data_IF_690293048633
#
_entry.id   IF_690293048633
#
_cell.length_a   1.000
_cell.length_b   1.000
_cell.length_c   1.000
_cell.angle_alpha   90.00
_cell.angle_beta   90.00
_cell.angle_gamma   90.00
#
_symmetry.space_group_name_H-M   'P 1'
#
loop_
_entity.id
_entity.type
_entity.pdbx_description
1 polymer ?
#
# COMPACT_ATOMS: atom_id res chain seq x y z
N UNK A 1 -18.82 -0.01 -5.38
CA UNK A 1 -18.54 0.67 -3.78
C UNK A 1 -17.20 0.38 -3.65
N UNK A 2 -15.84 1.39 -3.37
CA UNK A 2 -14.88 1.44 -2.86
C UNK A 2 -14.58 0.86 -2.02
N UNK A 3 -14.10 0.04 -1.53
CA UNK A 3 -13.78 -0.25 0.43
C UNK A 3 -12.60 -1.53 0.37
N UNK A 4 -11.93 -1.38 1.28
CA UNK A 4 -10.68 -2.00 1.80
C UNK A 4 -11.14 -3.56 1.62
N UNK A 5 -10.65 -4.30 0.53
CA UNK A 5 -10.99 -5.91 0.71
C UNK A 5 -9.62 -6.28 1.57
N UNK A 6 -9.73 -7.04 2.21
CA UNK A 6 -8.62 -7.82 2.87
C UNK A 6 -8.93 -9.55 2.86
N UNK A 7 -8.02 -10.35 2.00
CA UNK A 7 -8.14 -11.97 1.29
C UNK A 7 -8.61 -12.57 2.65
N UNK A 8 -9.16 -13.66 2.61
CA UNK A 8 -9.21 -15.16 3.39
C UNK A 8 -7.68 -15.35 4.01
N UNK A 9 -7.42 -15.38 4.72
CA UNK A 9 -6.00 -16.41 5.54
C UNK A 9 -6.25 -17.69 4.80
N UNK A 10 -7.46 -18.61 4.61
CA UNK A 10 -7.60 -19.54 4.14
C UNK A 10 -6.65 -20.82 5.11
N UNK A 11 -6.69 -20.50 6.26
CA UNK A 11 -6.47 -21.18 7.92
C UNK A 11 -4.88 -21.43 7.27
N UNK A 12 -4.18 -20.08 6.65
CA UNK A 12 -2.77 -20.36 7.12
C UNK A 12 -2.04 -19.28 7.74
N UNK A 13 -1.10 -18.70 7.51
CA UNK A 13 -0.30 -18.09 9.26
C UNK A 13 -1.44 -16.90 9.54
N UNK A 14 -1.35 -16.94 10.64
CA UNK A 14 -1.41 -15.20 11.14
C UNK A 14 -0.25 -14.70 11.29
N UNK A 15 -0.70 -13.17 11.00
CA UNK A 15 0.37 -12.52 10.84
C UNK A 15 0.55 -11.11 11.43
N UNK A 16 1.11 -10.99 12.45
CA UNK A 16 1.57 -9.81 13.77
C UNK A 16 2.38 -8.32 12.89
N UNK A 17 2.36 -8.05 13.72
CA UNK A 17 3.71 -6.79 13.38
C UNK A 17 4.86 -7.38 13.21
N UNK A 18 5.60 -7.93 12.20
CA UNK A 18 6.69 -8.34 11.72
C UNK A 18 6.76 -7.95 10.24
N UNK A 19 7.84 -6.94 10.21
CA UNK A 19 8.11 -6.63 8.70
C UNK A 19 9.42 -6.67 8.42
N UNK A 20 9.98 -7.27 8.04
CA UNK A 20 11.49 -7.33 7.67
C UNK A 20 12.02 -6.18 7.11
N UNK A 21 11.03 -5.89 6.43
CA UNK A 21 11.45 -4.66 5.43
C UNK A 21 11.48 -3.15 6.27
N UNK A 22 10.92 -3.39 7.76
CA UNK A 22 11.19 -1.88 8.07
C UNK A 22 12.27 -2.35 8.78
N UNK A 23 13.05 -3.23 9.20
CA UNK A 23 14.03 -3.71 10.14
C UNK A 23 15.00 -2.79 9.20
N UNK A 24 15.12 -3.26 8.00
CA UNK A 24 16.32 -2.75 6.60
C UNK A 24 16.35 -1.61 6.43
N UNK A 25 15.33 -0.45 7.10
CA UNK A 25 14.85 0.70 6.45
C UNK A 25 15.40 1.60 8.23
N UNK A 26 15.31 1.16 9.23
CA UNK A 26 15.28 1.48 10.67
C UNK A 26 16.35 2.81 10.64
N UNK A 27 17.17 2.71 9.43
CA UNK A 27 18.52 4.55 10.24
C UNK A 27 17.79 5.07 9.19
N UNK A 28 17.08 5.19 8.12
CA UNK A 28 16.99 6.31 7.06
C UNK A 28 15.64 6.33 6.18
N UNK A 29 14.83 6.16 6.86
CA UNK A 29 13.21 5.04 5.89
C UNK A 29 12.86 6.21 4.86
N UNK A 30 13.13 7.65 5.22
CA UNK A 30 12.90 8.82 4.46
C UNK A 30 13.95 9.09 2.68
N UNK A 31 15.21 9.05 3.04
CA UNK A 31 16.24 8.68 2.39
C UNK A 31 16.19 7.37 1.45
N UNK A 32 15.84 6.03 1.78
CA UNK A 32 15.58 4.59 1.80
C UNK A 32 14.65 4.84 0.34
N UNK A 33 13.49 5.62 0.79
CA UNK A 33 12.19 5.47 -0.01
C UNK A 33 12.52 6.54 -1.32
N UNK A 34 13.05 7.80 -0.84
CA UNK A 34 13.66 8.62 -2.02
C UNK A 34 14.17 8.24 -3.14
N UNK A 35 15.18 7.29 -2.46
CA UNK A 35 16.20 6.80 -3.55
C UNK A 35 15.50 5.67 -4.79
N UNK A 36 14.68 4.46 -3.61
CA UNK A 36 14.08 3.78 -4.71
C UNK A 36 13.12 4.27 -5.28
N UNK A 37 11.97 5.22 -4.96
CA UNK A 37 11.91 6.17 -5.95
C UNK A 37 12.39 6.64 -7.20
N UNK A 38 13.20 7.42 -6.94
CA UNK A 38 14.16 7.89 -7.96
C UNK A 38 14.51 6.71 -9.06
N UNK A 39 15.05 5.52 -8.27
CA UNK A 39 15.75 4.89 -9.29
C UNK A 39 14.59 4.04 -9.79
N UNK A 40 13.45 4.02 -9.19
CA UNK A 40 12.51 3.21 -10.42
C UNK A 40 11.79 3.94 -11.35
N UNK A 41 11.87 5.18 -11.01
CA UNK A 41 11.44 6.53 -11.64
C UNK A 41 12.27 6.36 -13.16
N UNK A 42 13.78 6.28 -12.75
CA UNK A 42 14.75 6.29 -13.79
C UNK A 42 14.74 5.39 -14.82
N UNK A 43 14.60 4.00 -14.04
CA UNK A 43 14.50 2.72 -14.44
C UNK A 43 13.75 3.12 -15.57
N UNK A 44 12.60 4.05 -15.68
CA UNK A 44 11.27 3.82 -16.55
C UNK A 44 11.31 5.03 -17.64
N UNK A 45 12.26 5.35 -17.66
CA UNK A 45 12.11 6.96 -18.81
C UNK A 45 11.16 6.70 -20.21
N UNK A 46 10.62 7.48 -20.25
CA UNK A 46 9.75 8.05 -21.45
C UNK A 46 10.61 7.76 -22.42
N UNK A 47 10.90 8.86 -22.65
CA UNK A 47 11.88 10.32 -23.48
C UNK A 47 13.18 10.65 -22.81
N UNK A 48 14.35 9.57 -23.92
CA UNK A 48 15.86 10.19 -23.24
C UNK A 48 15.90 11.31 -23.42
N UNK A 49 15.67 11.99 -23.95
CA UNK A 49 15.92 13.40 -24.31
C UNK A 49 15.37 14.56 -23.89
N UNK A 50 14.39 14.51 -22.86
CA UNK A 50 13.76 14.93 -21.93
C UNK A 50 14.41 14.44 -20.14
N UNK A 51 14.22 15.00 -19.04
CA UNK A 51 15.07 14.85 -18.00
C UNK A 51 13.10 14.22 -17.51
N UNK A 52 13.77 13.10 -16.39
CA UNK A 52 12.85 13.00 -15.47
C UNK A 52 12.64 13.73 -14.34
N UNK A 53 11.36 14.06 -14.00
CA UNK A 53 11.17 15.28 -13.01
C UNK A 53 10.69 14.20 -11.75
N UNK A 54 10.52 14.41 -10.71
CA UNK A 54 10.20 13.93 -9.67
C UNK A 54 9.73 15.02 -8.46
N UNK A 55 8.52 14.82 -8.14
CA UNK A 55 8.04 15.89 -6.91
C UNK A 55 7.39 15.24 -5.65
N UNK A 56 8.05 15.70 -5.17
CA UNK A 56 7.88 15.29 -3.08
C UNK A 56 7.10 16.51 -2.34
N UNK A 57 5.73 15.95 -1.97
CA UNK A 57 4.85 17.27 -1.63
C UNK A 57 3.83 16.90 -0.32
N UNK A 58 4.48 17.14 0.55
CA UNK A 58 3.66 16.90 1.98
C UNK A 58 2.34 18.04 2.09
N UNK A 59 1.30 17.04 2.69
CA UNK A 59 -0.09 18.27 2.25
C UNK A 59 -0.97 17.17 3.89
N UNK A 60 -1.85 18.37 4.25
CA UNK A 60 -2.37 17.56 5.68
C UNK A 60 -3.88 18.00 4.65
N UNK A 61 -4.39 17.12 5.11
CA UNK A 61 -6.09 16.64 4.95
C UNK A 61 -6.64 17.10 5.91
N UNK A 62 -7.51 18.35 5.89
CA UNK A 62 -9.12 18.13 7.05
C UNK A 62 -9.97 18.13 6.21
N UNK A 63 -11.10 17.00 6.90
CA UNK A 63 -11.05 16.38 8.08
C UNK A 63 -10.66 14.94 7.11
N UNK A 64 -9.87 14.29 8.06
CA UNK A 64 -9.35 12.73 7.43
C UNK A 64 -9.76 11.87 6.45
N UNK A 65 -11.31 11.98 6.83
CA UNK A 65 -12.54 11.56 5.75
C UNK A 65 -12.72 11.92 4.32
N UNK A 66 -11.71 13.33 4.21
CA UNK A 66 -11.51 13.09 3.00
C UNK A 66 -10.98 12.17 1.69
N UNK A 67 -9.84 11.93 2.90
CA UNK A 67 -9.27 10.77 2.14
C UNK A 67 -9.65 9.59 2.24
N UNK A 68 -9.54 8.50 0.86
CA UNK A 68 -10.12 7.30 0.28
C UNK A 68 -9.71 6.11 2.02
N UNK A 69 -11.16 5.70 1.59
CA UNK A 69 -11.00 4.25 3.00
C UNK A 69 -10.30 4.73 4.08
N UNK A 70 -10.39 6.04 4.77
CA UNK A 70 -10.39 6.91 6.35
C UNK A 70 -11.04 5.85 6.98
N UNK A 71 -12.14 5.71 6.81
CA UNK A 71 -13.80 5.74 7.87
C UNK A 71 -13.35 3.77 7.99
N UNK A 72 -13.61 3.39 7.11
CA UNK A 72 -13.10 1.96 6.88
C UNK A 72 -11.89 1.12 7.43
N UNK A 73 -10.42 1.95 7.33
CA UNK A 73 -9.69 1.59 7.88
C UNK A 73 -9.61 1.90 9.44
N UNK A 74 -10.51 3.10 10.25
CA UNK A 74 -10.69 3.16 11.42
C UNK A 74 -11.31 1.87 12.20
N UNK A 75 -12.57 1.30 11.47
CA UNK A 75 -13.35 0.36 11.79
C UNK A 75 -12.32 -1.15 11.72
N UNK A 76 -11.14 -1.27 10.34
CA UNK A 76 -10.55 -2.94 10.34
C UNK A 76 -9.68 -2.62 11.91
N UNK A 77 -8.93 -1.27 11.97
CA UNK A 77 -8.35 -0.89 13.03
C UNK A 77 -8.72 -1.52 14.39
N UNK A 78 -9.89 -1.17 14.88
CA UNK A 78 -10.68 -1.61 15.67
C UNK A 78 -10.99 -3.52 15.99
N UNK A 79 -10.81 -3.90 14.55
CA UNK A 79 -11.12 -5.56 14.57
C UNK A 79 -9.32 -6.21 14.95
N UNK A 80 -8.72 -5.14 14.70
CA UNK A 80 -7.20 -5.74 14.58
C UNK A 80 -6.70 -5.86 15.93
N UNK A 81 -7.29 -4.78 16.69
CA UNK A 81 -6.78 -4.61 17.81
C UNK A 81 -7.59 -5.51 18.88
N UNK A 82 -8.91 -5.87 18.71
CA UNK A 82 -9.66 -7.09 19.36
C UNK A 82 -9.40 -7.69 18.99
N UNK A 83 -8.64 -8.59 17.92
CA UNK A 83 -7.81 -9.74 17.73
C UNK A 83 -6.55 -9.92 18.14
N UNK A 84 -5.79 -8.65 18.36
CA UNK A 84 -4.56 -8.85 18.80
C UNK A 84 -4.31 -8.51 20.62
N UNK A 85 -5.70 -8.35 21.38
CA UNK A 85 -5.70 -8.55 22.25
C UNK A 85 -5.50 -9.55 23.34
N UNK A 86 -6.30 -10.74 22.47
CA UNK A 86 -6.66 -12.04 23.15
C UNK A 86 -4.98 -12.75 23.12
N UNK A 87 -4.28 -12.22 21.90
CA UNK A 87 -2.89 -12.63 21.46
C UNK A 87 -2.18 -12.37 22.54
N UNK A 88 -2.21 -11.22 23.19
CA UNK A 88 -1.24 -10.49 24.19
C UNK A 88 0.18 -10.69 23.69
N UNK A 89 -0.08 -9.79 22.32
CA UNK A 89 1.54 -9.40 21.60
C UNK A 89 1.11 -7.98 21.62
N UNK A 90 2.21 -7.64 22.50
CA UNK A 90 2.54 -6.05 22.88
C UNK A 90 3.17 -5.01 21.63
N UNK A 91 3.92 -5.64 20.63
CA UNK A 91 4.35 -5.17 19.58
C UNK A 91 3.44 -4.96 18.52
N UNK A 92 2.98 -6.16 18.29
CA UNK A 92 1.84 -5.73 17.31
C UNK A 92 0.77 -4.88 17.58
N UNK A 93 0.14 -4.69 19.09
CA UNK A 93 -0.91 -3.79 19.65
C UNK A 93 -0.64 -2.19 20.02
N UNK A 94 0.93 -2.41 19.90
CA UNK A 94 1.20 -0.97 19.81
C UNK A 94 1.58 -0.16 18.80
N UNK A 95 1.64 -1.11 17.76
CA UNK A 95 1.54 -0.88 15.95
C UNK A 95 -0.06 -0.25 15.92
N UNK A 96 -0.62 -0.94 16.29
CA UNK A 96 -2.43 -0.77 15.88
C UNK A 96 -2.98 0.35 16.73
N UNK A 97 -2.10 0.77 17.43
CA UNK A 97 -2.18 1.91 18.31
C UNK A 97 -1.85 3.29 17.94
N UNK A 98 -0.88 2.71 17.31
CA UNK A 98 0.20 3.91 16.95
C UNK A 98 -0.66 4.69 15.42
N UNK A 99 -0.84 3.69 14.66
CA UNK A 99 -1.57 3.58 13.60
C UNK A 99 -2.87 4.39 13.63
N UNK A 100 -3.84 3.68 14.99
CA UNK A 100 -5.18 4.57 14.83
C UNK A 100 -4.95 5.80 15.48
N UNK A 101 -3.86 6.75 16.25
CA UNK A 101 -3.26 7.72 16.53
C UNK A 101 -3.46 8.73 15.21
N UNK A 102 -2.64 8.11 13.83
CA UNK A 102 -2.57 9.29 13.02
C UNK A 102 -4.02 9.56 12.45
N UNK A 103 -5.04 8.67 12.67
CA UNK A 103 -6.14 9.05 11.87
C UNK A 103 -7.21 9.59 12.85
N UNK A 104 -7.00 9.44 13.94
CA UNK A 104 -7.76 9.76 15.19
C UNK A 104 -8.28 11.66 15.66
N UNK A 105 -7.33 12.51 15.08
CA UNK A 105 -7.31 14.11 15.50
C UNK A 105 -7.81 14.82 14.39
N UNK A 106 -9.14 14.58 13.38
CA UNK A 106 -9.28 14.67 12.47
C UNK A 106 -9.25 14.97 11.65
N UNK A 107 -7.57 15.34 11.28
CA UNK A 107 -6.73 15.36 9.56
C UNK A 107 -5.63 14.77 9.57
N UNK A 108 -4.97 14.31 8.63
CA UNK A 108 -4.21 13.38 8.28
C UNK A 108 -2.68 13.67 7.01
N UNK A 109 -1.56 13.40 7.65
CA UNK A 109 -0.29 13.74 6.68
C UNK A 109 -0.32 13.17 5.63
N UNK A 110 0.09 13.52 4.22
CA UNK A 110 0.30 12.41 3.26
C UNK A 110 1.03 13.26 2.68
N UNK A 111 2.52 12.02 2.10
CA UNK A 111 3.39 12.60 1.10
C UNK A 111 3.12 11.97 -0.10
N UNK A 112 2.67 13.00 -0.93
CA UNK A 112 2.13 12.65 -2.34
C UNK A 112 4.08 12.48 -3.10
N UNK A 113 4.35 12.01 -4.16
CA UNK A 113 5.32 11.67 -5.00
C UNK A 113 4.92 11.42 -6.07
N UNK A 114 5.12 12.49 -6.99
CA UNK A 114 4.80 12.33 -8.79
C UNK A 114 5.79 12.36 -9.72
N UNK A 115 6.42 11.54 -10.34
CA UNK A 115 7.10 11.29 -11.12
C UNK A 115 6.50 11.79 -12.89
N UNK A 116 7.08 12.23 -13.57
CA UNK A 116 6.94 13.06 -15.25
C UNK A 116 8.22 12.51 -16.22
N UNK A 117 7.49 12.34 -17.46
CA UNK A 117 8.83 11.39 -18.63
C UNK A 117 8.93 10.24 -17.92
N UNK A 118 7.83 9.63 -17.28
CA UNK A 118 8.12 8.40 -17.42
C UNK A 118 7.26 6.93 -18.25
N UNK A 119 7.60 5.53 -18.34
CA UNK A 119 6.32 5.04 -18.65
C UNK A 119 4.99 4.67 -18.38
N UNK A 120 5.05 5.24 -16.85
CA UNK A 120 4.24 4.87 -15.93
C UNK A 120 4.28 3.47 -15.88
N UNK A 121 3.00 3.09 -14.68
CA UNK A 121 2.97 1.62 -14.45
C UNK A 121 2.11 0.62 -15.83
N UNK A 122 2.46 0.19 -16.76
CA UNK A 122 1.65 -0.64 -17.55
C UNK A 122 1.00 -1.87 -16.68
N UNK A 123 0.07 -2.27 -17.64
CA UNK A 123 -0.37 -3.64 -17.43
C UNK A 123 -1.40 -4.15 -15.80
N UNK A 124 -2.25 -2.61 -15.51
CA UNK A 124 -3.14 -2.46 -14.63
C UNK A 124 -3.94 -3.97 -15.14
N UNK A 125 -4.35 -3.92 -16.56
CA UNK A 125 -5.77 -4.50 -16.34
C UNK A 125 -5.39 -5.82 -17.26
N UNK A 126 -4.04 -5.92 -17.67
CA UNK A 126 -4.09 -7.16 -18.18
C UNK A 126 -4.03 -8.39 -17.56
N UNK A 127 -3.96 -9.67 -18.57
CA UNK A 127 -4.13 -10.69 -17.99
C UNK A 127 -2.96 -11.56 -17.70
N UNK A 128 -1.45 -10.98 -18.03
CA UNK A 128 -0.92 -11.42 -17.81
C UNK A 128 -0.33 -11.18 -16.53
N UNK A 129 0.21 -12.35 -15.95
CA UNK A 129 1.05 -12.22 -14.50
C UNK A 129 1.99 -11.70 -13.66
N UNK A 130 2.41 -11.21 -14.77
CA UNK A 130 4.18 -10.48 -14.46
C UNK A 130 3.76 -9.23 -15.65
N UNK A 131 3.21 -7.74 -14.48
CA UNK A 131 2.93 -6.74 -15.06
C UNK A 131 3.94 -5.51 -14.79
N UNK A 132 4.59 -4.29 -14.77
CA UNK A 132 4.82 -3.47 -14.21
C UNK A 132 3.84 -2.93 -12.79
N UNK A 133 2.55 -2.80 -13.08
CA UNK A 133 1.82 -3.01 -12.43
C UNK A 133 1.44 -3.94 -11.29
N UNK A 134 1.41 -4.64 -11.75
CA UNK A 134 1.27 -6.02 -10.82
C UNK A 134 2.34 -6.70 -9.91
N UNK A 135 3.71 -6.18 -10.57
CA UNK A 135 4.93 -6.02 -9.43
C UNK A 135 4.92 -5.41 -8.27
N UNK A 136 4.71 -3.98 -8.80
CA UNK A 136 4.88 -2.96 -8.05
C UNK A 136 3.95 -2.83 -6.45
N UNK A 137 2.47 -2.99 -7.20
CA UNK A 137 0.99 -2.61 -6.42
C UNK A 137 0.42 -4.14 -5.95
N UNK A 138 0.20 -5.09 -6.47
CA UNK A 138 -0.03 -6.53 -6.55
C UNK A 138 0.88 -7.38 -5.75
N UNK A 139 2.43 -7.19 -5.86
CA UNK A 139 3.14 -7.93 -5.61
C UNK A 139 3.78 -8.07 -4.14
N UNK A 140 4.20 -9.45 -3.53
CA UNK A 140 4.49 -9.57 -2.17
C UNK A 140 5.60 -8.39 -1.97
N UNK A 141 5.57 -7.65 -1.37
CA UNK A 141 6.81 -6.66 -1.32
C UNK A 141 7.40 -7.54 0.07
N UNK A 142 7.20 -8.39 0.54
CA UNK A 142 8.14 -9.10 1.15
C UNK A 142 8.13 -10.89 1.09
N UNK A 143 7.95 -11.63 0.02
CA UNK A 143 8.85 -12.50 -0.50
C UNK A 143 9.84 -11.95 -0.77
N UNK A 144 10.98 -12.55 0.71
CA UNK A 144 12.22 -12.64 0.41
C UNK A 144 12.18 -14.46 -0.40
N UNK A 145 12.11 -14.53 -1.53
CA UNK A 145 12.51 -16.00 -2.08
C UNK A 145 14.17 -16.19 -1.84
N UNK A 146 14.83 -16.64 -1.04
CA UNK A 146 16.05 -17.01 -0.88
C UNK A 146 16.35 -17.87 -1.91
N UNK A 147 16.43 -17.57 -2.99
CA UNK A 147 17.58 -18.38 -4.36
C UNK A 147 18.40 -17.40 -4.54
N UNK A 148 19.98 -18.23 -4.45
CA UNK A 148 21.03 -17.61 -4.60
C UNK A 148 20.92 -17.80 -6.28
N UNK A 149 21.50 -16.27 -6.40
CA UNK A 149 21.54 -15.91 -7.89
C UNK A 149 20.49 -14.74 -8.37
N UNK A 150 19.98 -13.92 -8.12
CA UNK A 150 20.03 -12.91 -8.78
C UNK A 150 20.13 -11.51 -8.04
N UNK A 151 21.80 -10.41 -8.51
CA UNK A 151 21.61 -9.41 -8.28
C UNK A 151 20.67 -8.43 -8.39
N UNK A 152 19.88 -8.66 -7.58
CA UNK A 152 19.27 -7.43 -7.97
C UNK A 152 18.29 -7.19 -6.59
N UNK A 153 17.83 -6.05 -5.77
CA UNK A 153 17.11 -5.77 -4.53
C UNK A 153 15.69 -5.56 -5.26
N UNK A 154 15.29 -6.08 -6.14
CA UNK A 154 13.71 -6.46 -6.66
C UNK A 154 12.54 -6.41 -5.79
N UNK A 155 12.93 -6.73 -4.52
CA UNK A 155 11.73 -6.97 -3.83
C UNK A 155 11.70 -6.55 -2.12
N UNK A 156 12.53 -5.79 -1.77
CA UNK A 156 13.08 -4.76 -0.61
C UNK A 156 12.85 -3.54 -0.71
N UNK A 157 13.26 -3.14 -2.14
CA UNK A 157 12.92 -1.38 -2.32
C UNK A 157 11.53 -1.21 -2.31
N UNK A 158 10.35 -1.93 -2.63
CA UNK A 158 9.02 -1.63 -2.66
C UNK A 158 8.09 -1.35 -1.57
N UNK A 159 8.61 -2.02 -0.35
CA UNK A 159 8.40 -2.18 1.49
C UNK A 159 8.98 -0.40 1.81
N UNK A 160 9.62 0.19 1.00
CA UNK A 160 10.35 1.60 1.46
C UNK A 160 9.48 2.98 1.63
N UNK A 161 8.10 2.93 0.83
CA UNK A 161 7.45 3.76 1.31
C UNK A 161 6.81 3.32 2.05
N UNK A 162 5.94 2.16 2.32
CA UNK A 162 5.28 1.61 3.30
C UNK A 162 5.86 2.08 4.90
N UNK A 163 7.23 1.63 4.91
CA UNK A 163 7.79 2.05 6.25
C UNK A 163 7.78 3.96 6.60
N UNK A 164 7.43 4.69 5.33
CA UNK A 164 7.52 6.02 5.79
C UNK A 164 5.84 6.35 6.65
N UNK A 165 4.86 5.59 6.38
CA UNK A 165 3.93 5.52 6.33
C UNK A 165 3.47 5.01 7.84
N UNK A 166 2.77 5.93 8.79
CA UNK A 166 2.63 4.88 10.22
C UNK A 166 1.10 4.16 9.38
N UNK A 167 0.32 4.45 8.82
CA UNK A 167 -0.50 3.21 8.59
C UNK A 167 -0.15 2.37 7.39
N UNK A 168 1.11 2.18 7.34
CA UNK A 168 1.70 1.05 6.68
C UNK A 168 0.77 1.10 5.26
N UNK A 169 0.74 2.42 4.77
CA UNK A 169 -0.65 2.64 3.47
C UNK A 169 0.18 3.51 2.81
N UNK A 170 -0.40 2.41 0.94
CA UNK A 170 0.50 3.52 0.03
C UNK A 170 -0.64 3.31 -0.76
N UNK A 171 -1.02 4.36 -1.83
CA UNK A 171 -1.75 4.81 -2.81
C UNK A 171 -0.96 5.13 -3.80
N UNK A 172 -1.45 3.61 -5.07
CA UNK A 172 -0.67 3.67 -6.19
C UNK A 172 -1.76 4.44 -7.39
N UNK A 173 -0.95 5.31 -8.36
CA UNK A 173 -2.03 5.78 -9.21
C UNK A 173 -0.89 6.22 -10.26
N UNK A 174 -1.41 5.63 -11.56
CA UNK A 174 -0.50 5.71 -13.15
C UNK A 174 -1.56 6.57 -14.42
N UNK A 175 -0.73 7.26 -15.07
CA UNK A 175 -1.29 7.03 -16.52
C UNK A 175 -0.15 6.59 -17.13
N UNK A 176 -0.02 5.49 -17.65
CA UNK A 176 1.00 5.12 -18.72
C UNK A 176 0.74 5.57 -20.54
N UNK A 177 1.94 5.11 -20.90
CA UNK A 177 2.08 5.17 -22.29
C UNK A 177 1.27 4.74 -23.09
N UNK A 178 0.63 3.95 -22.92
CA UNK A 178 -1.02 3.26 -23.44
C UNK A 178 -1.99 4.03 -23.19
N UNK A 179 -2.07 4.76 -22.75
CA UNK A 179 -3.27 6.06 -22.40
C UNK A 179 -4.07 4.96 -21.11
N UNK A 180 -3.29 4.27 -20.20
CA UNK A 180 -4.63 3.54 -19.30
C UNK A 180 -4.30 4.16 -17.51
N UNK A 181 -5.03 4.22 -17.10
CA UNK A 181 -5.70 4.94 -15.77
C UNK A 181 -5.33 4.09 -14.88
N UNK A 182 -4.64 4.11 -13.89
CA UNK A 182 -5.07 3.33 -12.70
C UNK A 182 -4.73 3.95 -11.49
N UNK A 183 -6.03 3.37 -10.67
CA UNK A 183 -5.35 3.89 -9.54
C UNK A 183 -6.06 2.25 -8.34
N UNK A 184 -5.07 2.33 -7.09
CA UNK A 184 -5.35 1.23 -5.99
C UNK A 184 -4.92 1.46 -4.58
N UNK A 185 -5.07 1.39 -3.43
CA UNK A 185 -4.65 1.45 -2.52
C UNK A 185 -4.16 0.22 -1.93
N UNK A 186 -2.71 -0.25 -1.33
CA UNK A 186 -2.64 -1.09 -0.80
C UNK A 186 -2.20 -0.78 0.88
N UNK A 187 -2.33 -1.78 1.59
CA UNK A 187 -2.07 -1.86 2.91
C UNK A 187 -1.15 -2.85 3.89
N UNK A 188 -0.50 -2.81 4.51
CA UNK A 188 0.07 -4.32 5.36
C UNK A 188 0.14 -3.72 6.35
N UNK A 189 -1.13 -4.21 7.78
CA UNK A 189 -1.68 -4.11 8.41
C UNK A 189 -1.23 -5.75 9.15
N UNK A 190 -2.21 -6.16 10.25
CA UNK A 190 -1.99 -7.45 10.82
C UNK A 190 -2.88 -8.11 10.09
N UNK A 191 -2.53 -9.35 10.48
CA UNK A 191 -3.98 -10.40 10.61
C UNK A 191 -5.50 -9.80 11.31
N UNK A 192 -6.58 -9.89 11.13
CA UNK A 192 -7.57 -9.99 11.91
C UNK A 192 -9.20 -10.75 11.63
N UNK A 193 -10.00 -10.76 12.62
CA UNK A 193 -11.01 -11.56 12.33
C UNK A 193 -12.29 -10.58 11.82
N UNK A 194 -12.96 -11.24 10.57
CA UNK A 194 -14.10 -10.04 10.10
C UNK A 194 -15.11 -11.38 9.83
N UNK A 195 -16.03 -11.48 10.09
CA UNK A 195 -17.14 -12.40 9.72
C UNK A 195 -18.19 -11.73 8.32
N UNK A 196 -17.95 -10.48 8.38
CA UNK A 196 -18.91 -9.61 7.01
C UNK A 196 -18.26 -9.68 5.75
N UNK A 197 -16.49 -10.11 6.01
CA UNK A 197 -16.08 -10.26 4.49
C UNK A 197 -16.15 -11.92 4.16
N UNK A 198 -16.16 -12.80 4.95
CA UNK A 198 -16.30 -14.29 5.14
C UNK A 198 -17.79 -14.39 4.31
N UNK A 199 -16.85 -15.45 3.46
CA UNK A 199 -18.59 -16.31 2.85
C UNK A 199 -18.24 -17.49 3.74
N UNK A 200 -19.67 -17.97 3.47
CA UNK A 200 -20.03 -19.37 4.38
C UNK A 200 -19.02 -20.31 4.18
N UNK A 201 -18.14 -21.09 5.24
CA UNK A 201 -17.54 -21.66 4.99
C UNK A 201 -15.98 -21.33 4.85
N UNK A 202 -15.99 -20.55 5.03
CA UNK A 202 -14.68 -19.58 4.62
C UNK A 202 -13.97 -18.88 6.20
N UNK A 203 -12.64 -19.19 5.91
CA UNK A 203 -11.90 -18.72 7.47
C UNK A 203 -11.99 -17.37 7.55
N UNK A 204 -12.54 -17.48 8.83
CA UNK A 204 -13.00 -15.55 9.05
C UNK A 204 -12.02 -14.72 9.14
N UNK A 205 -10.55 -15.72 9.54
CA UNK A 205 -9.41 -14.63 9.69
C UNK A 205 -8.90 -13.89 8.08
N UNK A 206 -8.47 -12.90 8.28
CA UNK A 206 -7.98 -11.97 7.32
C UNK A 206 -6.40 -11.89 7.14
N UNK A 207 -6.00 -12.01 5.63
CA UNK A 207 -4.68 -11.66 5.92
C UNK A 207 -4.19 -10.23 6.32
N UNK A 208 -3.10 -10.37 6.40
CA UNK A 208 -2.34 -8.61 6.82
C UNK A 208 -2.56 -7.71 5.77
N UNK A 209 -2.73 -7.77 4.52
CA UNK A 209 -2.49 -7.28 3.11
C UNK A 209 -3.45 -7.02 2.69
N UNK A 210 -4.05 -5.70 2.43
CA UNK A 210 -5.46 -5.02 2.19
C UNK A 210 -4.77 -4.47 1.04
N UNK A 211 -5.97 -4.17 -0.01
CA UNK A 211 -6.36 -3.87 -1.14
C UNK A 211 -7.49 -2.67 -1.38
N UNK A 212 -7.61 -1.67 -1.35
CA UNK A 212 -8.40 -0.21 -1.80
C UNK A 212 -8.47 -0.70 -3.67
N UNK A 213 -9.88 -0.72 -3.48
CA UNK A 213 -10.29 -1.54 -4.66
C UNK A 213 -11.66 -1.30 -5.10
N UNK A 214 -12.52 -2.51 -6.19
CA UNK A 214 -13.55 -2.46 -6.37
C UNK A 214 -14.26 -3.15 -5.59
N UNK A 215 -13.77 -3.91 -4.44
CA UNK A 215 -14.29 -4.59 -3.37
C UNK A 215 -14.29 -5.92 -3.68
N UNK A 216 -14.50 -6.59 -4.89
CA UNK A 216 -15.05 -8.16 -5.55
C UNK A 216 -13.49 -8.49 -5.92
N UNK A 217 -13.17 -8.26 -6.79
CA UNK A 217 -11.91 -8.86 -7.53
C UNK A 217 -10.33 -7.99 -7.40
N UNK A 218 -10.48 -7.58 -6.79
CA UNK A 218 -9.39 -6.44 -6.03
C UNK A 218 -8.52 -5.94 -7.27
N UNK A 219 -9.91 -5.08 -8.22
CA UNK A 219 -9.10 -4.54 -9.44
C UNK A 219 -8.58 -2.96 -8.64
N UNK A 220 -8.18 -2.54 -9.38
CA UNK A 220 -7.78 -1.25 -9.83
C UNK A 220 -8.92 -0.16 -10.23
N UNK A 221 -9.14 1.10 -9.85
CA UNK A 221 -10.35 2.15 -10.46
C UNK A 221 -9.27 2.67 -11.71
N UNK A 222 -9.96 3.12 -12.67
CA UNK A 222 -9.13 4.01 -13.62
C UNK A 222 -9.15 5.60 -12.87
N UNK A 223 -9.82 5.84 -11.71
CA UNK A 223 -9.31 7.03 -10.47
C UNK A 223 -10.17 6.76 -9.25
N UNK A 224 -9.44 7.34 -8.39
CA UNK A 224 -9.93 7.56 -6.97
C UNK A 224 -10.27 8.97 -6.69
N UNK A 225 -11.75 9.55 -7.26
CA UNK A 225 -11.76 11.05 -6.82
C UNK A 225 -11.29 11.51 -5.98
N UNK A 226 -11.86 11.22 -4.81
CA UNK A 226 -10.66 11.60 -3.20
C UNK A 226 -9.40 12.01 -3.66
N UNK A 227 -8.73 11.30 -4.65
CA UNK A 227 -7.30 11.19 -4.51
C UNK A 227 -6.97 12.60 -5.86
N UNK A 228 -8.33 12.58 -6.16
CA UNK A 228 -7.73 13.39 -7.80
C UNK A 228 -8.19 15.25 -6.86
N UNK A 229 -9.18 14.66 -6.16
CA UNK A 229 -9.16 16.22 -5.58
C UNK A 229 -8.71 17.08 -4.98
N UNK A 230 -7.70 16.34 -4.36
CA UNK A 230 -6.56 16.39 -3.48
C UNK A 230 -5.23 17.26 -4.27
N UNK A 231 -5.64 17.55 -5.28
CA UNK A 231 -4.90 18.25 -6.34
C UNK A 231 -5.25 19.64 -7.00
N UNK A 232 -6.58 19.88 -6.42
CA UNK A 232 -6.85 21.30 -6.62
C UNK A 232 -7.38 22.70 -6.13
N UNK A 233 -5.95 22.47 -5.28
CA UNK A 233 -5.97 23.34 -3.88
C UNK A 233 -4.58 23.60 -3.48
#
# INVERSE_FOLDING_TARGET
MSDWFFPSRGYGETEGFSNPGLEMFKGEPIRAMAREICQNSLDAVRDANEPVRIEFEKRYIKPATKFPGIEDMRNILVKCRNFWKVQNDAKTLKFINDAAREIRDGGIFVLRVSDYNTTGLEGAYSTEEITPWKSLVQGNAFSVKTTDNAAGSYGIGKAAPFVVSGLQTVFYRTYDVNGDRAAQGVTHLVSFEDEKMSKPGEDTVRRSTGYYGDGIENKPFPYIEELDNINER
#
